data_IF_386254227127
#
_entry.id   IF_386254227127
#
_cell.length_a   1.000
_cell.length_b   1.000
_cell.length_c   1.000
_cell.angle_alpha   90.00
_cell.angle_beta   90.00
_cell.angle_gamma   90.00
#
_symmetry.space_group_name_H-M   'P 1'
#
loop_
_entity.id
_entity.type
_entity.pdbx_description
1 polymer ?
#
# COMPACT_ATOMS: atom_id res chain seq x y z
N UNK A 1 26.26 -25.57 23.66
CA UNK A 1 25.42 -25.48 22.27
C UNK A 1 25.19 -24.52 22.71
N UNK A 2 25.27 -23.01 21.66
CA UNK A 2 25.70 -22.29 21.72
C UNK A 2 23.92 -21.71 20.76
N UNK A 3 23.26 -20.48 21.56
CA UNK A 3 21.74 -20.30 20.93
C UNK A 3 22.38 -19.43 19.43
N UNK A 4 21.77 -19.46 18.36
CA UNK A 4 22.48 -18.89 17.14
C UNK A 4 21.21 -17.59 17.39
N UNK A 5 22.60 -16.16 17.55
CA UNK A 5 22.33 -15.00 17.58
C UNK A 5 21.16 -15.01 15.80
N UNK A 6 19.89 -14.82 16.48
CA UNK A 6 19.38 -14.22 15.51
C UNK A 6 19.28 -12.47 15.01
N UNK A 7 20.59 -12.50 14.40
CA UNK A 7 21.22 -10.75 13.88
C UNK A 7 19.31 -10.06 13.41
N UNK A 8 18.98 -9.28 14.36
CA UNK A 8 17.46 -8.96 13.65
C UNK A 8 18.07 -7.34 13.19
N UNK A 9 18.05 -7.65 11.68
CA UNK A 9 18.61 -6.61 10.61
C UNK A 9 17.45 -5.46 11.02
N UNK A 10 17.70 -4.20 11.41
CA UNK A 10 17.00 -3.45 11.77
C UNK A 10 15.64 -3.74 10.18
N UNK A 11 14.81 -2.81 10.53
CA UNK A 11 13.70 -2.88 9.22
C UNK A 11 14.09 -2.05 8.46
N UNK A 12 14.31 -1.95 7.28
CA UNK A 12 14.45 -1.00 5.95
C UNK A 12 13.29 -0.71 4.93
N UNK A 13 12.60 0.63 5.13
CA UNK A 13 11.64 1.22 4.72
C UNK A 13 11.78 1.86 3.20
N UNK A 14 11.37 1.70 2.23
CA UNK A 14 11.45 2.76 0.91
C UNK A 14 10.35 3.70 0.88
N UNK A 15 10.79 4.80 1.24
CA UNK A 15 9.64 6.57 1.16
C UNK A 15 9.82 6.83 -0.47
N UNK A 16 8.46 6.62 -0.87
CA UNK A 16 8.59 7.44 -1.84
C UNK A 16 7.14 8.34 -2.15
N UNK A 17 7.17 9.51 -2.40
CA UNK A 17 6.35 10.52 -2.65
C UNK A 17 5.92 10.39 -3.47
N UNK A 18 4.29 10.72 -4.22
CA UNK A 18 3.57 10.18 -5.18
C UNK A 18 2.65 12.03 -5.34
N UNK A 19 2.14 12.18 -6.48
CA UNK A 19 1.70 12.80 -6.74
C UNK A 19 0.04 12.36 -6.51
N UNK A 20 -0.93 13.14 -5.87
CA UNK A 20 -2.36 12.89 -5.23
C UNK A 20 -3.01 11.92 -5.88
N UNK A 21 -3.34 12.06 -6.83
CA UNK A 21 -4.26 10.90 -7.69
C UNK A 21 -3.62 9.67 -7.86
N UNK A 22 -2.62 9.32 -7.84
CA UNK A 22 -1.70 8.00 -7.79
C UNK A 22 -1.76 7.37 -6.32
N UNK A 23 -1.23 8.58 -5.16
CA UNK A 23 -1.70 7.93 -4.08
C UNK A 23 -2.82 7.60 -3.86
N UNK A 24 -3.86 8.37 -4.10
CA UNK A 24 -5.56 8.12 -3.87
C UNK A 24 -6.01 6.79 -4.37
N UNK A 25 -5.44 6.50 -5.67
CA UNK A 25 -5.68 5.22 -6.88
C UNK A 25 -4.70 3.90 -6.14
N UNK A 26 -3.73 3.94 -5.73
CA UNK A 26 -3.12 2.98 -4.55
C UNK A 26 -3.81 2.27 -3.83
N UNK A 27 -3.83 3.97 -2.98
CA UNK A 27 -4.85 3.68 -0.88
C UNK A 27 -6.48 3.21 -1.34
N UNK A 28 -6.91 3.47 -2.56
CA UNK A 28 -8.03 2.57 -3.56
C UNK A 28 -7.80 1.82 -3.91
N UNK A 29 -6.66 0.85 -3.86
CA UNK A 29 -6.58 -0.62 -4.54
C UNK A 29 -7.01 -0.64 -5.97
N UNK A 30 -6.93 0.45 -6.47
CA UNK A 30 -7.48 0.61 -8.07
C UNK A 30 -6.13 0.75 -8.93
N UNK A 31 -4.62 0.97 -8.30
CA UNK A 31 -3.41 0.77 -9.06
C UNK A 31 -2.88 0.23 -8.30
N UNK A 32 -2.16 -0.91 -8.78
CA UNK A 32 -1.68 -1.94 -8.06
C UNK A 32 0.39 -2.22 -8.39
N UNK A 33 0.28 -0.75 -9.29
CA UNK A 33 2.07 -0.75 -9.68
C UNK A 33 2.04 0.39 -9.83
N UNK A 34 3.49 1.33 -8.94
CA UNK A 34 4.18 2.55 -9.17
C UNK A 34 4.90 2.72 -10.20
N UNK A 35 5.12 3.16 -10.99
CA UNK A 35 6.28 3.24 -11.83
C UNK A 35 6.74 4.68 -11.67
N UNK A 36 8.56 4.47 -11.62
CA UNK A 36 9.30 5.21 -11.57
C UNK A 36 10.62 4.85 -13.02
N UNK A 37 10.99 6.37 -13.88
CA UNK A 37 11.89 5.48 -14.83
C UNK A 37 13.10 4.96 -14.25
N UNK A 38 13.76 4.37 -15.27
CA UNK A 38 14.84 4.11 -15.17
C UNK A 38 16.18 4.59 -14.86
N UNK A 39 16.41 5.65 -13.85
CA UNK A 39 17.76 6.46 -13.93
C UNK A 39 18.74 6.02 -13.05
N UNK A 40 19.49 6.85 -13.25
CA UNK A 40 20.78 6.54 -11.78
C UNK A 40 20.17 6.51 -10.50
N UNK A 41 19.23 7.90 -10.56
CA UNK A 41 18.51 7.82 -9.11
C UNK A 41 17.86 7.18 -8.72
N UNK A 42 17.04 6.05 -9.40
CA UNK A 42 16.21 5.46 -9.19
C UNK A 42 16.77 3.66 -8.98
N UNK A 43 17.74 3.48 -9.94
CA UNK A 43 18.77 2.51 -10.07
C UNK A 43 19.60 2.37 -8.42
N UNK A 44 20.43 3.52 -7.90
CA UNK A 44 21.01 3.37 -6.71
C UNK A 44 19.57 2.96 -5.47
N UNK A 45 18.73 3.45 -5.59
CA UNK A 45 17.31 3.16 -4.47
C UNK A 45 17.31 1.76 -4.72
N UNK A 46 17.14 1.33 -5.60
CA UNK A 46 16.33 0.10 -6.08
C UNK A 46 17.05 -1.68 -6.29
N UNK A 47 18.12 -1.34 -7.44
CA UNK A 47 18.91 -2.45 -7.58
C UNK A 47 20.00 -2.60 -6.55
N UNK A 48 19.93 -4.14 -5.91
CA UNK A 48 20.56 -4.68 -4.85
C UNK A 48 20.33 -4.11 -3.56
N UNK A 49 18.95 -3.45 -3.55
CA UNK A 49 18.84 -3.00 -2.27
C UNK A 49 17.58 -4.22 -1.44
N UNK A 50 17.77 -4.06 -0.66
CA UNK A 50 17.02 -5.07 0.46
C UNK A 50 15.99 -3.84 1.29
N UNK A 51 15.02 -3.80 1.01
CA UNK A 51 13.45 -3.48 1.77
C UNK A 51 12.51 -4.72 2.64
N UNK A 52 11.98 -3.98 3.43
CA UNK A 52 11.19 -4.63 4.53
C UNK A 52 9.80 -4.20 3.85
N UNK A 53 9.94 -2.96 3.71
CA UNK A 53 8.56 -1.98 3.82
C UNK A 53 8.44 -1.37 2.43
N UNK A 54 7.38 -0.58 2.48
CA UNK A 54 7.34 1.08 1.40
C UNK A 54 6.38 1.50 1.84
N UNK A 55 6.78 2.95 1.96
CA UNK A 55 6.30 4.15 2.63
C UNK A 55 5.75 4.79 1.47
N UNK A 56 4.39 5.48 1.07
CA UNK A 56 3.77 5.78 -0.08
C UNK A 56 3.59 7.14 1.04
N UNK A 57 4.44 8.54 0.15
CA UNK A 57 3.30 9.75 0.37
C UNK A 57 2.38 10.29 -0.48
N UNK A 58 1.65 11.23 0.22
CA UNK A 58 0.48 12.11 -0.54
C UNK A 58 1.16 13.49 -0.66
N UNK A 59 2.12 12.77 -1.50
CA UNK A 59 3.32 14.19 -1.89
C UNK A 59 4.04 14.67 -0.73
N UNK A 60 4.11 15.98 0.19
CA UNK A 60 5.56 15.57 1.58
C UNK A 60 4.84 15.93 2.95
N UNK A 61 4.23 15.20 3.18
CA UNK A 61 3.36 15.37 4.50
C UNK A 61 4.47 15.69 5.65
N UNK A 62 3.74 16.55 6.48
CA UNK A 62 4.44 16.97 8.19
C UNK A 62 4.53 15.27 8.82
N UNK A 63 5.79 15.31 9.22
CA UNK A 63 6.26 14.00 10.44
C UNK A 63 4.96 13.38 11.35
N UNK A 64 3.70 14.13 11.62
CA UNK A 64 3.03 13.98 12.47
C UNK A 64 1.78 13.78 11.49
N UNK A 65 1.22 13.64 10.05
CA UNK A 65 0.48 13.76 8.97
C UNK A 65 0.52 12.06 8.50
N UNK A 66 -0.15 11.37 9.35
CA UNK A 66 -0.49 9.83 8.91
C UNK A 66 -1.67 9.62 8.12
N UNK A 67 -2.24 10.34 8.05
CA UNK A 67 -3.66 10.41 7.02
C UNK A 67 -2.88 10.31 5.60
N UNK A 68 -1.84 10.94 5.44
CA UNK A 68 -1.37 10.56 4.00
C UNK A 68 -0.09 10.42 3.66
N UNK A 69 -0.06 8.92 4.47
CA UNK A 69 1.13 8.02 4.93
C UNK A 69 0.74 6.54 4.48
N UNK A 70 0.56 5.77 3.47
CA UNK A 70 0.63 4.45 3.49
C UNK A 70 1.72 3.75 3.50
N UNK A 71 1.94 2.40 4.43
CA UNK A 71 3.21 1.53 4.79
C UNK A 71 2.09 0.46 3.98
N UNK A 72 3.55 -0.48 3.03
CA UNK A 72 2.96 -1.45 2.52
C UNK A 72 4.25 -2.71 2.49
N UNK A 73 4.02 -3.82 2.56
CA UNK A 73 5.05 -4.82 2.33
C UNK A 73 5.72 -4.24 1.16
N UNK A 74 7.53 -4.40 0.85
CA UNK A 74 7.74 -3.84 -0.03
C UNK A 74 7.95 -5.81 -0.74
N UNK A 75 7.56 -5.46 -2.45
CA UNK A 75 7.27 -6.69 -3.44
C UNK A 75 8.04 -6.70 -4.26
N UNK A 76 8.66 -5.54 -4.69
CA UNK A 76 9.61 -5.53 -5.05
C UNK A 76 9.25 -5.31 -6.62
N UNK A 77 10.30 -5.45 -7.28
CA UNK A 77 10.08 -4.52 -8.52
C UNK A 77 10.04 -5.24 -9.94
N UNK A 78 9.71 -4.93 -11.10
CA UNK A 78 9.98 -5.45 -12.80
C UNK A 78 10.56 -4.30 -13.31
N UNK A 79 11.23 -4.45 -14.35
CA UNK A 79 11.81 -3.52 -15.08
C UNK A 79 10.69 -3.55 -16.70
N UNK A 80 10.47 -2.94 -16.92
CA UNK A 80 9.21 -2.92 -18.17
C UNK A 80 9.46 -1.58 -19.17
N UNK A 81 9.15 -1.89 -20.74
CA UNK A 81 8.62 -0.58 -21.39
C UNK A 81 7.45 -0.20 -21.45
N UNK A 82 7.21 0.86 -21.07
CA UNK A 82 5.58 1.33 -21.56
C UNK A 82 5.88 2.93 -22.03
N UNK A 83 4.45 2.77 -23.16
CA UNK A 83 4.02 4.43 -23.11
C UNK A 83 3.27 4.94 -21.94
N UNK A 84 3.24 5.85 -21.73
CA UNK A 84 2.51 6.26 -20.12
C UNK A 84 2.31 7.78 -19.63
N UNK A 85 0.97 8.20 -19.91
CA UNK A 85 0.81 9.87 -20.07
C UNK A 85 1.48 10.80 -19.48
N UNK A 86 2.15 10.20 -17.88
CA UNK A 86 2.83 10.78 -17.45
C UNK A 86 4.40 10.93 -17.39
N UNK A 87 5.03 10.01 -18.14
CA UNK A 87 6.47 9.41 -18.88
C UNK A 87 6.09 10.83 -20.53
N UNK A 88 5.51 10.68 -21.38
CA UNK A 88 5.26 11.35 -22.62
C UNK A 88 4.57 10.74 -23.15
N UNK A 89 4.66 10.65 -24.79
CA UNK A 89 4.19 9.70 -25.92
C UNK A 89 5.00 8.22 -26.04
N UNK A 90 6.37 8.61 -25.67
CA UNK A 90 7.31 8.08 -26.10
C UNK A 90 7.56 6.59 -25.17
N UNK A 91 8.47 5.41 -25.51
CA UNK A 91 7.97 4.15 -24.58
C UNK A 91 9.46 4.22 -24.23
N UNK A 92 9.10 4.33 -22.89
CA UNK A 92 10.21 4.59 -21.87
C UNK A 92 10.19 3.39 -20.73
N UNK A 93 11.89 2.89 -20.14
CA UNK A 93 11.88 2.04 -19.36
C UNK A 93 11.29 2.65 -17.74
N UNK A 94 10.62 1.70 -17.32
CA UNK A 94 10.15 2.07 -15.84
C UNK A 94 10.66 0.70 -14.85
N UNK A 95 10.97 1.16 -13.98
CA UNK A 95 10.64 0.22 -12.40
C UNK A 95 9.19 0.14 -12.26
N UNK A 96 8.42 -0.66 -12.49
CA UNK A 96 7.35 -1.01 -11.99
C UNK A 96 7.70 -1.95 -10.29
N UNK A 97 7.06 -1.11 -9.13
CA UNK A 97 6.98 -1.68 -8.33
C UNK A 97 6.07 -1.95 -7.75
N UNK A 98 5.42 -3.09 -7.18
CA UNK A 98 4.53 -3.73 -6.26
C UNK A 98 4.00 -2.86 -5.39
N UNK A 99 3.00 -2.52 -5.57
CA UNK A 99 2.36 -1.44 -4.32
C UNK A 99 0.73 -2.27 -4.40
N UNK A 100 0.86 -3.37 -4.96
CA UNK A 100 -0.79 -3.79 -4.10
C UNK A 100 -0.86 -3.98 -3.40
N UNK A 101 -2.25 -3.68 -3.03
CA UNK A 101 -2.76 -3.78 -1.39
C UNK A 101 -3.23 -5.56 -1.37
N UNK A 102 -3.06 -6.12 -0.47
CA UNK A 102 -3.18 -7.43 -0.04
C UNK A 102 -4.65 -7.49 -0.59
N UNK A 103 -4.89 -8.48 -1.61
CA UNK A 103 -6.04 -8.98 -2.14
C UNK A 103 -7.08 -9.52 -0.52
N UNK A 104 -8.58 -9.06 -0.88
CA UNK A 104 -9.50 -9.92 -0.22
C UNK A 104 -9.22 -11.37 0.60
N UNK A 105 -8.43 -11.56 -0.27
CA UNK A 105 -8.10 -13.45 -0.42
C UNK A 105 -7.34 -13.65 0.95
N UNK A 106 -6.15 -12.55 0.68
CA UNK A 106 -5.39 -12.58 2.37
C UNK A 106 -5.91 -11.95 3.48
N UNK A 107 -6.75 -11.89 3.50
CA UNK A 107 -7.65 -11.52 5.20
C UNK A 107 -7.76 -12.65 5.51
N UNK A 108 -7.54 -11.90 7.08
CA UNK A 108 -8.08 -13.06 8.13
C UNK A 108 -9.35 -12.59 9.26
N UNK A 109 -9.72 -13.48 9.67
CA UNK A 109 -10.77 -13.43 11.14
C UNK A 109 -9.79 -13.06 11.78
N UNK A 110 -9.88 -11.54 12.58
CA UNK A 110 -9.58 -10.44 13.65
C UNK A 110 -8.85 -9.51 12.59
N UNK A 111 -9.28 -9.22 11.39
CA UNK A 111 -8.66 -7.82 10.28
C UNK A 111 -10.11 -6.99 10.63
N UNK A 112 -9.66 -6.46 10.15
CA UNK A 112 -11.02 -5.32 10.16
C UNK A 112 -10.90 -4.66 8.75
N UNK A 113 -12.13 -4.31 8.15
CA UNK A 113 -12.56 -3.70 7.42
C UNK A 113 -12.71 -2.05 7.79
N UNK A 114 -12.98 -1.02 7.04
CA UNK A 114 -13.68 -0.07 7.11
C UNK A 114 -14.14 0.65 6.14
N UNK A 115 -15.08 1.52 6.40
CA UNK A 115 -15.91 2.18 4.97
C UNK A 115 -15.81 3.72 5.18
N UNK A 116 -15.00 3.99 3.40
CA UNK A 116 -14.83 5.27 3.54
C UNK A 116 -14.75 6.10 2.10
N UNK A 117 -16.08 6.48 2.32
CA UNK A 117 -16.71 7.67 1.38
C UNK A 117 -15.88 9.14 1.24
N UNK A 118 -14.81 9.14 0.74
CA UNK A 118 -13.77 9.85 0.16
C UNK A 118 -13.95 11.28 1.16
N UNK A 119 -14.39 11.57 2.11
CA UNK A 119 -14.60 12.34 2.80
C UNK A 119 -14.90 11.65 4.86
N UNK A 120 -14.15 11.69 5.53
CA UNK A 120 -14.96 11.23 6.35
C UNK A 120 -15.72 12.39 7.33
N UNK A 121 -17.15 12.37 7.20
CA UNK A 121 -18.25 13.14 7.92
C UNK A 121 -18.07 11.88 9.56
N UNK A 122 -17.36 12.59 10.79
CA UNK A 122 -17.49 12.27 12.30
C UNK A 122 -17.68 11.10 12.60
N UNK A 123 -18.08 9.95 11.65
CA UNK A 123 -18.16 8.18 11.82
C UNK A 123 -17.85 7.52 10.75
N UNK A 124 -17.07 7.32 11.08
CA UNK A 124 -16.18 6.23 9.77
C UNK A 124 -16.64 5.31 10.13
N UNK A 125 -17.51 4.26 9.53
CA UNK A 125 -17.79 2.78 10.26
C UNK A 125 -16.53 1.69 10.24
N UNK A 126 -16.48 0.90 10.83
CA UNK A 126 -15.31 0.02 11.01
C UNK A 126 -16.28 -1.54 11.27
N UNK A 127 -16.07 -2.48 10.80
CA UNK A 127 -16.28 -3.84 11.03
C UNK A 127 -15.11 -4.88 11.15
N UNK A 128 -15.37 -5.46 11.99
CA UNK A 128 -14.51 -6.67 12.80
C UNK A 128 -14.84 -8.05 11.93
N UNK A 129 -13.89 -8.39 11.01
CA UNK A 129 -14.16 -9.72 10.51
C UNK A 129 -13.92 -10.39 11.74
N UNK A 130 -15.34 -11.47 11.99
CA UNK A 130 -14.94 -11.72 13.75
C UNK A 130 -15.16 -13.28 13.22
N UNK A 131 -15.83 -13.87 12.08
CA UNK A 131 -16.10 -15.14 11.41
C UNK A 131 -16.50 -15.53 9.92
N UNK A 132 -16.09 -16.59 9.51
CA UNK A 132 -16.17 -16.77 8.00
C UNK A 132 -17.26 -16.19 7.46
N UNK A 133 -18.26 -15.64 7.81
CA UNK A 133 -19.26 -15.02 7.14
C UNK A 133 -19.07 -13.93 6.57
N UNK A 134 -18.05 -13.00 8.13
CA UNK A 134 -17.94 -11.61 7.79
C UNK A 134 -16.71 -11.63 6.49
N UNK A 135 -15.81 -12.83 6.85
CA UNK A 135 -14.71 -12.86 5.51
C UNK A 135 -15.38 -12.88 4.09
N UNK A 136 -16.44 -13.55 3.85
CA UNK A 136 -16.75 -13.77 2.81
C UNK A 136 -17.48 -12.71 2.00
N UNK A 137 -18.22 -11.83 3.20
CA UNK A 137 -18.70 -10.33 3.08
C UNK A 137 -18.21 -9.07 2.38
N UNK A 138 -17.05 -9.38 4.12
CA UNK A 138 -15.91 -8.57 3.54
C UNK A 138 -15.14 -8.89 2.32
N UNK A 139 -14.91 -9.23 1.70
CA UNK A 139 -13.91 -10.14 0.32
C UNK A 139 -14.71 -9.57 -0.60
N UNK A 140 -16.34 -9.64 -0.64
CA UNK A 140 -17.09 -8.94 -1.18
C UNK A 140 -17.55 -7.61 -1.92
N UNK A 141 -17.60 -6.59 -0.49
CA UNK A 141 -17.19 -5.84 -0.59
C UNK A 141 -16.33 -4.76 -0.95
N UNK A 142 -14.80 -5.82 -0.66
CA UNK A 142 -13.73 -4.94 -1.11
C UNK A 142 -13.30 -5.48 -2.46
N UNK A 143 -13.76 -6.83 -3.16
CA UNK A 143 -13.72 -6.88 -4.69
C UNK A 143 -15.05 -5.80 -5.34
N UNK A 144 -16.11 -5.52 -4.68
CA UNK A 144 -16.66 -4.53 -5.47
C UNK A 144 -16.33 -2.21 -5.23
N UNK A 145 -15.84 -2.32 -6.24
CA UNK A 145 -15.01 -0.67 -6.51
C UNK A 145 -16.43 0.53 -5.75
N UNK A 146 -17.45 0.02 -5.94
CA UNK A 146 -18.35 0.79 -5.39
C UNK A 146 -18.99 1.09 -4.06
N UNK A 147 -18.64 -0.25 -3.18
CA UNK A 147 -18.66 -0.27 -1.78
C UNK A 147 -18.46 0.72 -1.44
N UNK A 148 -17.50 1.28 -1.28
CA UNK A 148 -16.85 2.93 0.20
C UNK A 148 -15.84 1.55 0.98
N UNK A 149 -15.98 0.00 1.03
CA UNK A 149 -15.74 -0.64 1.76
C UNK A 149 -13.46 -1.07 1.67
N UNK A 150 -13.20 -0.74 2.32
CA UNK A 150 -11.81 -1.17 2.29
C UNK A 150 -11.00 -1.99 3.49
N UNK A 151 -9.75 -2.61 3.05
CA UNK A 151 -9.00 -3.00 4.18
C UNK A 151 -8.88 -1.87 5.06
N UNK A 152 -9.08 -1.72 6.28
CA UNK A 152 -8.33 -0.88 7.58
C UNK A 152 -7.18 -0.21 7.66
N UNK A 153 -6.70 0.96 7.66
CA UNK A 153 -5.31 0.87 7.66
C UNK A 153 -4.96 1.93 8.93
N UNK A 154 -5.80 1.61 9.87
CA UNK A 154 -5.66 1.93 11.16
C UNK A 154 -6.16 0.98 12.27
N UNK A 155 -5.36 0.56 13.43
CA UNK A 155 -5.74 -0.47 14.49
C UNK A 155 -6.96 0.41 15.15
N UNK A 156 -8.21 -0.28 14.88
CA UNK A 156 -9.27 0.39 15.82
C UNK A 156 -9.10 -0.90 17.34
N UNK A 157 -8.38 -1.64 17.63
CA UNK A 157 -8.77 -2.42 18.99
C UNK A 157 -7.91 -1.80 20.04
N UNK A 158 -7.75 -0.55 20.06
CA UNK A 158 -7.06 0.43 21.05
C UNK A 158 -8.34 1.72 21.23
N UNK A 159 -9.18 1.64 20.68
CA UNK A 159 -10.54 2.41 21.01
C UNK A 159 -11.62 1.77 21.76
N UNK A 160 -11.35 0.75 22.68
CA UNK A 160 -12.37 0.73 23.31
C UNK A 160 -12.38 0.70 24.33
#
# INVERSE_FOLDING_TARGET
>A
MLDPVVITRAMRTLTIPLKGIYFDQIAAGIKPEEFRLVTPFWRRRLVGQDYDLIELTRGYPKRGDTSRRLVLPWKGYRIITICHPHFGPDHVEVFAIDVARPAPAEMKIGDWIEYDLVTPRRHTRARLIANQDDLVTAGSLLADPTSGWRAATRDWGQAA
#
